data_IF_069230265393
#
_entry.id   IF_069230265393
#
_cell.length_a   1.000
_cell.length_b   1.000
_cell.length_c   1.000
_cell.angle_alpha   90.00
_cell.angle_beta   90.00
_cell.angle_gamma   90.00
#
_symmetry.space_group_name_H-M   'P 1'
#
loop_
_entity.id
_entity.type
_entity.pdbx_description
1 polymer ?
#
# COMPACT_ATOMS: atom_id res chain seq x y z
N UNK A 1 -8.96 1.49 6.59
CA UNK A 1 -8.50 -0.10 7.16
C UNK A 1 -6.95 0.32 7.28
N UNK A 2 -7.14 -0.09 8.50
CA UNK A 2 -5.34 0.07 8.78
C UNK A 2 -4.34 -0.82 8.61
N UNK A 3 -5.03 -2.36 8.34
CA UNK A 3 -4.49 -3.42 7.95
C UNK A 3 -5.11 -4.58 7.37
N UNK A 4 -5.01 -5.19 6.27
CA UNK A 4 -5.62 -6.32 5.41
C UNK A 4 -6.65 -5.85 4.55
N UNK A 5 -5.94 -4.57 4.02
CA UNK A 5 -6.33 -3.67 2.69
C UNK A 5 -6.23 -5.01 1.58
N UNK A 6 -5.04 -4.92 1.52
CA UNK A 6 -4.62 -6.19 0.57
C UNK A 6 -5.29 -7.52 0.26
N UNK A 7 -4.99 -7.78 1.88
CA UNK A 7 -6.14 -9.33 1.88
C UNK A 7 -7.49 -9.33 1.99
N UNK A 8 -7.86 -8.12 2.02
CA UNK A 8 -9.31 -8.28 1.74
C UNK A 8 -9.62 -7.64 0.51
N UNK A 9 -8.96 -6.69 -0.52
CA UNK A 9 -8.89 -6.86 -1.96
C UNK A 9 -8.75 -7.61 -2.81
N UNK A 10 -7.48 -8.47 -2.18
CA UNK A 10 -7.68 -10.15 -2.86
C UNK A 10 -8.64 -10.96 -2.89
N UNK A 11 -9.52 -11.11 -1.45
CA UNK A 11 -10.20 -11.70 -1.60
C UNK A 11 -11.51 -11.47 -2.56
N UNK A 12 -11.59 -10.08 -2.65
CA UNK A 12 -12.78 -9.40 -3.65
C UNK A 12 -12.62 -10.06 -4.93
N UNK A 13 -11.18 -9.68 -5.21
CA UNK A 13 -10.63 -9.36 -6.80
C UNK A 13 -10.72 -11.29 -7.43
N UNK A 14 -10.42 -11.80 -6.17
CA UNK A 14 -10.83 -14.10 -6.49
C UNK A 14 -12.25 -14.22 -6.57
N UNK A 15 -13.09 -13.41 -5.88
CA UNK A 15 -14.49 -13.87 -5.94
C UNK A 15 -15.03 -13.11 -7.76
N UNK A 16 -14.82 -12.19 -7.78
CA UNK A 16 -14.47 -11.57 -9.05
C UNK A 16 -14.02 -12.50 -10.05
N UNK A 17 -13.62 -13.26 -10.06
CA UNK A 17 -11.96 -14.36 -10.98
C UNK A 17 -11.25 -13.27 -11.55
N UNK A 18 -10.85 -12.48 -11.09
CA UNK A 18 -9.89 -11.41 -11.57
C UNK A 18 -8.58 -12.36 -11.68
N UNK A 19 -8.52 -13.39 -10.86
CA UNK A 19 -6.99 -14.27 -10.69
C UNK A 19 -7.41 -15.61 -10.32
N UNK A 20 -6.21 -16.49 -10.98
CA UNK A 20 -6.48 -17.76 -10.97
C UNK A 20 -5.66 -18.09 -9.28
N UNK A 21 -6.04 -19.38 -8.57
CA UNK A 21 -4.91 -19.71 -7.81
C UNK A 21 -3.77 -20.52 -7.89
N UNK A 22 -2.99 -20.17 -7.37
CA UNK A 22 -1.59 -20.34 -7.56
C UNK A 22 -0.29 -20.98 -6.01
N UNK A 23 -0.19 -21.41 -6.53
CA UNK A 23 1.14 -22.36 -5.22
C UNK A 23 0.18 -22.73 -4.27
N UNK A 24 -0.78 -23.71 -4.34
CA UNK A 24 -1.51 -24.52 -3.33
C UNK A 24 -0.58 -25.51 -3.59
N UNK A 25 0.26 -26.15 -2.15
CA UNK A 25 1.10 -27.24 -1.72
C UNK A 25 0.35 -28.51 -1.75
N UNK A 26 -0.40 -27.98 -1.10
CA UNK A 26 -1.56 -29.37 -0.19
C UNK A 26 -2.75 -29.33 -1.60
N UNK A 27 -3.24 -28.70 -2.39
CA UNK A 27 -4.34 -29.11 -3.50
C UNK A 27 -3.68 -28.89 -4.87
N UNK A 28 -2.99 -29.46 -5.19
CA UNK A 28 -2.11 -29.00 -6.63
C UNK A 28 -3.21 -28.22 -7.83
N UNK A 29 -4.24 -29.56 -7.52
CA UNK A 29 -5.16 -29.57 -8.65
C UNK A 29 -6.29 -28.51 -8.62
N UNK A 30 -6.37 -27.57 -7.91
CA UNK A 30 -6.99 -25.97 -7.32
C UNK A 30 -6.02 -24.81 -8.09
N UNK A 31 -4.78 -25.18 -8.38
CA UNK A 31 -4.21 -24.15 -9.07
C UNK A 31 -4.05 -24.35 -10.70
N UNK A 32 -4.38 -22.72 -10.73
CA UNK A 32 -4.54 -22.27 -11.77
C UNK A 32 -6.60 -22.17 -12.24
N UNK A 33 -7.30 -22.30 -11.23
CA UNK A 33 -8.44 -22.12 -11.19
C UNK A 33 -8.90 -20.59 -10.88
N UNK A 34 -10.01 -20.36 -11.26
CA UNK A 34 -10.87 -18.58 -10.81
C UNK A 34 -11.61 -19.25 -9.60
N UNK A 35 -12.22 -18.40 -8.85
CA UNK A 35 -13.49 -18.83 -8.15
C UNK A 35 -14.53 -19.80 -8.53
N UNK A 36 -15.07 -19.11 -9.84
CA UNK A 36 -16.32 -19.95 -10.37
C UNK A 36 -15.74 -20.94 -11.00
N UNK A 37 -14.92 -21.47 -11.47
CA UNK A 37 -13.88 -22.94 -11.63
C UNK A 37 -13.75 -23.52 -10.35
N UNK A 38 -13.89 -23.35 -9.51
CA UNK A 38 -13.75 -24.17 -8.26
C UNK A 38 -15.45 -25.45 -7.85
N UNK A 39 -14.62 -26.74 -7.44
CA UNK A 39 -15.60 -27.61 -7.16
C UNK A 39 -16.92 -26.69 -6.46
N UNK A 40 -18.11 -27.12 -6.63
CA UNK A 40 -18.71 -26.59 -5.32
C UNK A 40 -18.91 -26.65 -3.84
N UNK A 41 -18.30 -27.90 -3.40
CA UNK A 41 -17.99 -28.21 -2.20
C UNK A 41 -16.72 -27.21 -1.76
N UNK A 42 -15.92 -26.75 -2.54
CA UNK A 42 -14.93 -25.85 -2.22
C UNK A 42 -15.44 -24.31 -1.54
N UNK A 43 -16.24 -24.65 -3.09
CA UNK A 43 -16.73 -22.85 -3.52
C UNK A 43 -18.05 -22.16 -1.30
N UNK A 44 -18.56 -23.50 -1.32
CA UNK A 44 -19.35 -23.28 -0.09
C UNK A 44 -18.27 -23.35 1.03
N UNK A 45 -17.28 -24.27 1.18
CA UNK A 45 -16.34 -24.46 2.26
C UNK A 45 -15.76 -22.86 2.66
N UNK A 46 -15.47 -21.88 0.85
CA UNK A 46 -14.49 -20.34 1.23
C UNK A 46 -15.80 -20.22 1.70
N UNK A 47 -17.24 -19.51 1.02
CA UNK A 47 -18.25 -18.70 1.78
C UNK A 47 -18.39 -18.87 2.95
N UNK A 48 -18.53 -20.03 3.49
CA UNK A 48 -18.88 -20.12 4.93
C UNK A 48 -17.57 -19.71 6.28
N UNK A 49 -16.45 -19.36 5.63
CA UNK A 49 -15.53 -18.59 6.66
C UNK A 49 -15.80 -17.22 7.02
N UNK A 50 -15.70 -16.70 7.94
CA UNK A 50 -16.07 -15.43 8.49
C UNK A 50 -14.42 -14.59 8.84
N UNK A 51 -14.62 -13.58 8.22
CA UNK A 51 -13.31 -12.72 8.45
C UNK A 51 -13.53 -11.93 9.66
N UNK A 52 -12.80 -12.21 10.84
CA UNK A 52 -12.54 -11.65 11.97
C UNK A 52 -12.05 -10.15 11.74
N UNK A 53 -12.56 -9.23 12.10
CA UNK A 53 -12.31 -7.37 12.16
C UNK A 53 -11.95 -7.18 13.82
N UNK A 54 -11.24 -6.25 14.22
CA UNK A 54 -10.89 -5.62 15.07
C UNK A 54 -11.41 -3.66 14.91
N UNK A 55 -12.61 -3.57 15.45
CA UNK A 55 -12.95 -1.61 15.27
C UNK A 55 -12.27 -1.12 16.33
N UNK A 56 -11.50 -0.01 16.01
CA UNK A 56 -10.60 0.88 16.99
C UNK A 56 -12.10 1.91 16.54
N UNK A 57 -12.58 2.38 18.27
CA UNK A 57 -13.52 3.35 17.74
C UNK A 57 -12.92 4.66 18.49
N UNK A 58 -13.39 5.61 17.39
CA UNK A 58 -12.48 7.24 17.88
C UNK A 58 -13.00 7.65 19.30
N UNK A 59 -14.02 7.36 19.97
CA UNK A 59 -14.88 7.38 21.01
C UNK A 59 -13.76 7.04 22.09
N UNK A 60 -12.89 6.00 21.81
CA UNK A 60 -11.91 5.59 22.81
C UNK A 60 -10.98 6.81 23.35
N UNK A 61 -10.77 7.74 22.51
CA UNK A 61 -9.54 8.55 22.38
C UNK A 61 -10.38 10.04 22.97
N UNK A 62 -9.85 10.95 23.76
CA UNK A 62 -10.20 12.04 24.55
C UNK A 62 -9.86 13.00 23.98
N UNK A 63 -8.89 13.20 23.18
CA UNK A 63 -8.07 14.06 22.53
C UNK A 63 -7.41 13.65 21.00
N UNK A 64 -7.37 14.67 20.54
CA UNK A 64 -7.20 13.73 18.69
C UNK A 64 -5.33 13.54 19.02
N UNK A 65 -4.74 13.74 19.73
CA UNK A 65 -3.38 13.69 19.78
C UNK A 65 -3.24 11.75 20.40
N UNK A 66 -3.80 11.52 21.60
CA UNK A 66 -4.23 10.07 22.16
C UNK A 66 -4.94 9.03 21.18
N UNK A 67 -5.60 9.47 20.36
CA UNK A 67 -6.25 9.39 19.16
C UNK A 67 -5.22 8.51 17.89
N UNK A 68 -4.40 9.37 18.11
CA UNK A 68 -2.96 9.20 16.78
C UNK A 68 -2.55 8.33 17.51
N UNK A 69 -2.04 8.48 19.01
CA UNK A 69 -1.26 7.39 19.41
C UNK A 69 -1.96 6.05 19.47
N UNK A 70 -3.03 5.58 20.03
CA UNK A 70 -3.83 5.00 19.98
C UNK A 70 -3.80 4.24 18.82
N UNK A 71 -4.00 4.79 17.81
CA UNK A 71 -3.90 4.32 16.29
C UNK A 71 -2.51 3.67 15.92
N UNK A 72 -1.55 4.68 16.23
CA UNK A 72 0.07 3.53 15.98
C UNK A 72 0.64 2.98 17.10
N UNK A 73 0.12 3.06 18.04
CA UNK A 73 0.54 1.96 18.69
C UNK A 73 -0.70 0.08 18.42
N UNK A 74 -1.17 0.44 18.15
CA UNK A 74 -2.24 -0.20 17.53
C UNK A 74 -1.60 -1.21 15.91
N UNK A 75 -1.04 0.01 15.58
CA UNK A 75 -0.77 -0.54 14.20
C UNK A 75 0.78 -1.23 13.99
N UNK A 76 1.57 -0.49 14.91
CA UNK A 76 2.69 -1.05 15.61
C UNK A 76 2.67 -2.58 16.14
N UNK A 77 1.64 -2.88 16.81
CA UNK A 77 1.52 -4.40 17.24
C UNK A 77 0.74 -5.40 16.51
N UNK A 78 -0.42 -4.75 15.56
CA UNK A 78 -0.81 -5.33 14.41
C UNK A 78 0.32 -6.35 13.55
N UNK A 79 1.30 -5.34 13.10
CA UNK A 79 2.52 -5.43 12.44
C UNK A 79 3.84 -6.33 12.93
N UNK A 80 3.88 -6.37 14.59
CA UNK A 80 4.64 -7.57 15.71
C UNK A 80 4.33 -8.93 14.84
N UNK A 81 3.29 -9.44 14.83
CA UNK A 81 2.56 -10.69 14.84
C UNK A 81 2.01 -11.28 13.26
N UNK A 82 2.77 -10.39 12.33
CA UNK A 82 2.48 -10.90 10.78
C UNK A 82 3.53 -10.88 9.91
N UNK A 83 3.81 -11.15 8.59
CA UNK A 83 4.43 -10.60 7.83
C UNK A 83 4.63 -9.26 7.96
N UNK A 84 5.97 -8.46 8.40
CA UNK A 84 6.34 -7.38 8.69
C UNK A 84 5.98 -5.92 7.36
N UNK A 85 5.07 -5.33 7.70
CA UNK A 85 5.47 -4.43 6.45
C UNK A 85 6.77 -3.68 6.31
N UNK A 86 6.94 -3.44 4.98
CA UNK A 86 7.68 -2.47 4.59
C UNK A 86 7.73 -1.09 5.27
N UNK A 87 8.54 -0.30 5.75
CA UNK A 87 8.81 0.99 5.52
C UNK A 87 7.59 1.83 5.03
N UNK A 88 8.17 2.00 3.85
CA UNK A 88 6.90 2.29 3.13
C UNK A 88 5.45 2.13 2.84
N UNK A 89 5.04 1.00 2.80
CA UNK A 89 3.64 0.53 3.31
C UNK A 89 3.18 1.10 4.71
N UNK A 90 3.94 0.63 5.59
CA UNK A 90 3.55 1.57 7.09
C UNK A 90 3.13 3.09 7.16
N UNK A 91 3.64 3.59 5.94
CA UNK A 91 3.96 4.95 5.77
C UNK A 91 2.53 5.56 4.91
N UNK A 92 2.27 4.72 4.11
CA UNK A 92 1.37 5.05 3.58
C UNK A 92 -0.22 5.00 3.81
N UNK A 93 -0.58 3.82 4.63
CA UNK A 93 -1.29 3.31 5.37
C UNK A 93 -1.59 4.16 6.87
N UNK A 94 -0.51 5.17 7.15
CA UNK A 94 -0.43 5.92 8.12
C UNK A 94 -0.50 7.40 8.06
N UNK A 95 0.23 7.87 6.65
CA UNK A 95 -0.01 9.31 6.90
C UNK A 95 -1.01 9.36 5.27
N UNK A 96 -2.08 9.03 5.11
CA UNK A 96 -3.19 8.85 3.94
C UNK A 96 -3.66 9.93 3.29
N UNK A 97 -3.28 10.77 1.97
CA UNK A 97 -3.83 11.97 1.81
C UNK A 97 -3.35 11.97 0.17
N UNK A 98 -3.78 13.23 -0.15
CA UNK A 98 -3.53 13.50 -1.71
C UNK A 98 -1.93 13.41 -2.27
N UNK A 99 -1.01 14.02 -1.09
CA UNK A 99 0.65 13.88 -1.28
C UNK A 99 1.21 12.79 -1.52
N UNK A 100 0.29 11.66 -0.68
CA UNK A 100 0.49 9.56 -0.57
C UNK A 100 0.11 9.42 -1.85
N UNK A 101 -0.72 10.01 -2.75
CA UNK A 101 -1.32 9.92 -3.71
C UNK A 101 -0.64 10.24 -4.85
N UNK A 102 -0.15 11.51 -4.52
CA UNK A 102 0.94 11.91 -5.63
C UNK A 102 2.12 10.67 -5.79
N UNK A 103 2.33 10.59 -4.93
CA UNK A 103 3.73 10.13 -4.94
C UNK A 103 3.67 8.59 -5.48
N UNK A 104 2.56 7.89 -4.97
CA UNK A 104 2.02 6.64 -5.73
C UNK A 104 2.23 6.73 -7.14
N UNK A 105 1.41 7.88 -7.76
CA UNK A 105 0.97 8.01 -9.40
C UNK A 105 2.60 8.35 -9.68
N UNK A 106 3.20 9.47 -8.84
CA UNK A 106 4.70 9.58 -9.42
C UNK A 106 5.37 8.23 -10.05
N UNK A 107 5.77 7.27 -8.76
CA UNK A 107 6.47 6.13 -9.01
C UNK A 107 5.87 5.35 -10.49
N UNK A 108 5.03 5.89 -11.16
CA UNK A 108 4.13 4.91 -12.12
C UNK A 108 4.59 6.04 -13.28
N UNK A 109 5.60 6.99 -13.16
CA UNK A 109 5.63 7.83 -14.47
C UNK A 109 7.16 6.89 -15.35
N UNK A 110 7.12 7.21 -16.48
CA UNK A 110 7.64 5.98 -17.59
C UNK A 110 9.36 6.54 -17.18
N UNK A 111 9.73 7.70 -17.51
CA UNK A 111 10.77 7.62 -17.57
C UNK A 111 11.38 7.23 -16.01
N UNK A 112 10.72 7.54 -14.67
CA UNK A 112 11.25 6.92 -13.42
C UNK A 112 11.53 5.48 -13.51
N UNK A 113 10.10 4.72 -14.20
CA UNK A 113 9.91 3.05 -14.45
C UNK A 113 11.42 2.83 -15.24
N UNK A 114 11.65 3.57 -16.14
CA UNK A 114 12.96 3.11 -17.28
C UNK A 114 14.44 3.57 -16.17
N UNK A 115 14.40 4.24 -15.89
CA UNK A 115 15.70 4.87 -14.58
C UNK A 115 16.14 3.42 -13.57
N UNK A 116 14.66 3.19 -12.53
CA UNK A 116 14.76 2.37 -11.97
C UNK A 116 14.95 1.06 -12.21
N UNK A 117 14.33 0.54 -13.52
CA UNK A 117 14.12 -0.66 -14.19
C UNK A 117 12.55 -1.42 -13.50
N UNK A 118 12.29 -0.23 -13.67
CA UNK A 118 10.48 -1.30 -13.28
C UNK A 118 9.85 -1.39 -14.64
N UNK A 119 8.68 -2.12 -14.54
CA UNK A 119 8.25 -2.89 -15.30
C UNK A 119 7.22 -1.18 -15.68
N UNK A 120 7.35 -1.03 -17.20
CA UNK A 120 6.32 0.28 -17.86
C UNK A 120 4.89 0.26 -17.35
N UNK A 121 4.24 1.52 -17.45
CA UNK A 121 2.66 1.00 -17.25
C UNK A 121 1.85 0.78 -18.21
N UNK A 122 0.96 -0.42 -17.90
CA UNK A 122 0.58 -0.91 -19.15
C UNK A 122 -1.37 -0.42 -19.34
N UNK A 123 -1.87 -0.23 -21.06
CA UNK A 123 -3.21 0.25 -21.12
C UNK A 123 -3.90 -0.51 -20.14
N UNK A 124 -4.77 0.21 -19.11
CA UNK A 124 -5.89 -0.05 -18.19
C UNK A 124 -5.21 -0.27 -16.72
N UNK A 125 -4.00 -0.07 -16.59
CA UNK A 125 -3.47 -0.19 -15.10
C UNK A 125 -3.79 0.42 -14.31
N UNK A 126 -4.16 0.56 -13.36
CA UNK A 126 -5.05 1.46 -11.77
C UNK A 126 -4.61 0.77 -10.87
N UNK A 127 -2.99 1.11 -9.85
CA UNK A 127 -2.19 0.66 -9.16
C UNK A 127 -3.16 1.11 -7.79
N UNK A 128 -3.81 2.34 -7.61
CA UNK A 128 -4.98 2.25 -6.48
C UNK A 128 -6.17 1.32 -6.37
N UNK A 129 -6.48 0.87 -7.59
CA UNK A 129 -7.46 -0.01 -7.23
C UNK A 129 -7.17 -1.64 -7.91
N UNK A 130 -5.37 -1.41 -7.23
CA UNK A 130 -4.90 -2.96 -7.55
C UNK A 130 -4.76 -3.65 -8.82
N UNK A 131 -5.32 -2.83 -9.91
CA UNK A 131 -5.40 -3.33 -11.49
C UNK A 131 -4.12 -3.49 -12.40
N UNK A 132 -2.64 -4.39 -12.30
CA UNK A 132 -1.40 -4.42 -12.19
C UNK A 132 -1.34 -5.48 -12.75
N UNK A 133 -0.38 -5.22 -13.83
CA UNK A 133 0.05 -6.59 -14.70
C UNK A 133 0.90 -7.70 -13.59
N UNK A 134 1.24 -9.03 -14.21
CA UNK A 134 1.70 -9.66 -13.84
C UNK A 134 3.46 -9.37 -13.66
N UNK A 135 3.56 -8.76 -14.56
CA UNK A 135 5.04 -8.54 -14.13
C UNK A 135 5.18 -7.04 -13.21
N UNK A 136 4.17 -6.92 -13.09
CA UNK A 136 4.19 -5.62 -11.87
C UNK A 136 4.58 -5.55 -10.43
N UNK A 137 3.62 -6.70 -10.57
CA UNK A 137 2.98 -7.83 -9.36
C UNK A 137 4.48 -8.33 -8.72
N UNK A 138 5.11 -9.01 -9.48
CA UNK A 138 6.35 -9.64 -9.06
C UNK A 138 7.68 -8.94 -9.41
N UNK A 139 7.30 -7.89 -9.48
CA UNK A 139 8.31 -6.49 -9.41
C UNK A 139 8.85 -6.43 -7.79
N UNK A 140 9.85 -6.74 -7.51
CA UNK A 140 10.05 -6.26 -5.99
C UNK A 140 10.42 -5.00 -5.55
N UNK A 141 10.89 -4.22 -6.25
CA UNK A 141 10.61 -2.75 -6.06
C UNK A 141 9.32 -2.07 -5.87
N UNK A 142 8.37 -2.26 -6.75
CA UNK A 142 7.18 -2.30 -6.50
C UNK A 142 6.60 -3.02 -5.25
N UNK A 143 6.72 -4.48 -4.87
CA UNK A 143 5.79 -4.98 -4.15
C UNK A 143 6.35 -4.72 -2.66
N UNK A 144 7.03 -4.16 -2.30
CA UNK A 144 7.44 -3.37 -1.06
C UNK A 144 7.36 -1.97 -1.15
N UNK A 145 6.99 -1.20 -2.14
CA UNK A 145 6.91 -0.09 -2.19
C UNK A 145 8.13 0.97 -2.21
N UNK A 146 8.85 0.17 -2.13
CA UNK A 146 10.62 1.32 -2.61
C UNK A 146 10.37 1.73 -3.80
N UNK A 147 9.73 1.45 -4.75
CA UNK A 147 9.44 2.54 -5.59
C UNK A 147 9.06 4.19 -4.82
N UNK A 148 8.04 3.62 -4.48
CA UNK A 148 6.99 4.85 -3.94
C UNK A 148 8.16 5.53 -2.71
N UNK A 149 9.02 4.46 -2.13
CA UNK A 149 10.34 5.55 -1.03
C UNK A 149 11.01 6.64 -1.82
N UNK A 150 11.83 5.75 -2.76
CA UNK A 150 12.55 6.74 -4.00
C UNK A 150 11.29 8.51 -4.10
N UNK A 151 10.46 8.11 -4.76
CA UNK A 151 10.07 9.40 -5.04
C UNK A 151 9.85 10.15 -3.54
N UNK A 152 9.23 9.24 -2.81
CA UNK A 152 9.22 10.42 -0.84
C UNK A 152 10.77 10.97 -0.59
N UNK A 153 11.64 10.34 -1.06
CA UNK A 153 13.14 10.40 -0.82
C UNK A 153 13.61 11.60 -1.38
N UNK A 154 13.07 12.06 -2.88
CA UNK A 154 13.63 13.43 -3.77
C UNK A 154 12.79 14.30 -3.08
N UNK A 155 11.34 14.22 -2.72
CA UNK A 155 11.06 15.64 -2.59
C UNK A 155 10.86 15.95 -0.82
N UNK A 156 11.55 14.77 -0.14
CA UNK A 156 12.20 14.90 1.44
C UNK A 156 13.35 15.85 1.79
N UNK A 157 14.27 15.52 0.95
CA UNK A 157 15.74 15.65 0.74
C UNK A 157 15.46 17.26 0.01
N UNK A 158 14.60 17.82 -0.50
CA UNK A 158 14.71 18.72 -1.20
C UNK A 158 14.32 19.84 0.06
N UNK A 159 13.53 19.62 1.30
CA UNK A 159 13.84 20.17 2.34
C UNK A 159 14.20 19.58 3.18
N UNK A 160 15.64 19.10 3.50
CA UNK A 160 16.67 18.72 4.12
C UNK A 160 16.97 19.70 5.43
N UNK A 161 16.43 20.78 5.49
CA UNK A 161 16.83 21.68 6.31
C UNK A 161 15.63 21.48 7.75
N UNK A 162 14.52 20.66 7.43
CA UNK A 162 13.91 20.64 8.10
C UNK A 162 13.93 18.79 8.74
N UNK A 163 15.55 18.38 8.73
CA UNK A 163 16.37 17.49 8.98
C UNK A 163 16.77 17.46 10.23
N UNK A 164 16.05 17.06 11.35
CA UNK A 164 16.34 17.09 12.88
C UNK A 164 17.97 16.54 13.29
N UNK A 165 18.53 15.86 12.21
CA UNK A 165 19.91 14.75 12.14
C UNK A 165 19.59 13.33 12.84
N UNK A 166 18.24 13.24 12.96
CA UNK A 166 17.63 11.84 13.15
C UNK A 166 17.98 10.70 11.92
N UNK A 167 16.99 9.21 11.74
CA UNK A 167 17.41 8.61 11.25
C UNK A 167 16.94 9.06 9.71
N UNK A 168 17.14 8.52 8.34
CA UNK A 168 16.11 8.40 7.33
C UNK A 168 14.30 8.32 7.72
N UNK A 169 14.48 7.24 8.13
CA UNK A 169 13.41 6.75 8.15
C UNK A 169 12.67 7.49 8.98
N UNK A 170 12.38 8.32 10.00
CA UNK A 170 12.23 8.86 10.97
C UNK A 170 12.01 10.38 10.17
N UNK A 171 12.75 11.16 9.29
CA UNK A 171 12.45 11.62 8.77
C UNK A 171 11.56 11.78 7.59
N UNK A 172 11.93 10.79 6.56
CA UNK A 172 10.67 10.30 6.05
C UNK A 172 9.46 10.45 6.17
N UNK A 173 8.92 9.59 7.40
CA UNK A 173 7.87 9.74 8.24
C UNK A 173 7.41 11.00 8.95
N UNK A 174 8.61 11.93 9.47
CA UNK A 174 7.83 13.55 9.79
C UNK A 174 7.24 13.88 8.68
N UNK A 175 8.28 14.04 7.27
CA UNK A 175 7.92 14.83 5.92
C UNK A 175 6.74 14.44 5.85
N UNK A 176 5.99 12.95 5.63
CA UNK A 176 4.76 12.37 5.15
C UNK A 176 3.85 12.70 5.94
N UNK A 177 3.85 13.06 7.55
CA UNK A 177 3.16 13.70 8.38
C UNK A 177 2.80 15.38 8.06
N UNK A 178 3.86 16.08 7.98
CA UNK A 178 3.53 17.48 7.71
C UNK A 178 3.02 17.69 6.02
N UNK A 179 3.17 16.97 5.08
CA UNK A 179 2.52 16.65 4.14
C UNK A 179 1.26 16.05 3.70
N UNK A 180 0.44 15.66 4.78
CA UNK A 180 -1.11 15.13 4.77
C UNK A 180 -1.60 16.32 4.49
N UNK A 181 -1.78 17.46 4.64
CA UNK A 181 -2.39 18.43 4.43
C UNK A 181 -1.67 19.25 3.41
N UNK A 182 -1.17 18.89 2.31
CA UNK A 182 -0.26 19.64 1.57
C UNK A 182 -1.87 20.47 0.42
N UNK A 183 -1.70 21.94 0.32
CA UNK A 183 -2.22 22.55 -0.62
C UNK A 183 -2.42 22.07 -2.00
N UNK A 184 -3.51 21.98 -2.57
CA UNK A 184 -3.62 21.32 -4.13
C UNK A 184 -2.32 22.23 -5.30
N UNK A 185 -1.95 23.45 -4.78
CA UNK A 185 -0.95 23.96 -5.41
C UNK A 185 0.05 23.41 -5.33
N UNK A 186 1.02 23.15 -4.17
CA UNK A 186 2.01 22.68 -3.93
C UNK A 186 1.97 21.47 -4.48
N UNK A 187 0.72 20.50 -4.40
CA UNK A 187 1.26 19.21 -5.02
C UNK A 187 0.97 19.25 -6.53
N UNK A 188 0.54 20.46 -7.45
CA UNK A 188 0.67 20.63 -8.80
C UNK A 188 2.46 20.98 -9.31
N UNK A 189 2.64 21.98 -8.07
CA UNK A 189 4.06 22.11 -8.13
C UNK A 189 4.86 21.25 -8.05
N UNK A 190 4.70 19.91 -7.02
CA UNK A 190 5.41 19.07 -6.79
C UNK A 190 5.52 17.98 -8.49
N UNK A 191 4.36 17.90 -8.76
CA UNK A 191 4.01 17.44 -10.23
C UNK A 191 4.91 17.78 -10.95
N UNK A 192 5.09 18.66 -11.52
CA UNK A 192 5.58 19.87 -12.53
C UNK A 192 7.25 19.59 -12.23
N UNK A 193 7.49 19.55 -11.06
CA UNK A 193 9.24 19.48 -10.74
C UNK A 193 9.15 17.92 -11.09
N UNK A 194 8.50 17.06 -11.13
CA UNK A 194 9.16 15.67 -10.87
C UNK A 194 8.93 14.89 -12.32
N UNK A 195 8.58 15.61 -12.88
CA UNK A 195 8.02 15.39 -14.92
C UNK A 195 8.98 16.14 -15.69
#
# INVERSE_FOLDING_TARGET
VMDGLQRISAIIEFYENSYPLRGLEEWPELNGRTYSELPEQVRKGIDRRYLSSIILLKETAKTPEEARRLKELVFARINSGGAKLEDQEARNAQYPGKFNELIVSLARNDDFCQVFDIPLKTPGEDVMHNVISDELRDCKDFSTMKDVEIVLRFFALRAINLWDNTSLSKFLDFYSECMTNASQELLTEYKLLFE
#
